data_IF_638018818710
#
_entry.id   IF_638018818710
#
_cell.length_a   1.000
_cell.length_b   1.000
_cell.length_c   1.000
_cell.angle_alpha   90.00
_cell.angle_beta   90.00
_cell.angle_gamma   90.00
#
_symmetry.space_group_name_H-M   'P 1'
#
loop_
_entity.id
_entity.type
_entity.pdbx_description
1 polymer ?
#
# COMPACT_ATOMS: atom_id res chain seq x y z
N UNK A 1 2.90 -11.96 -20.41
CA UNK A 1 3.54 -12.92 -19.66
C UNK A 1 3.34 -12.80 -18.01
N UNK A 2 3.34 -14.00 -17.37
CA UNK A 2 2.82 -14.17 -16.24
C UNK A 2 4.38 -13.42 -15.20
N UNK A 3 3.72 -12.43 -14.52
CA UNK A 3 4.67 -11.96 -13.59
C UNK A 3 5.37 -12.93 -12.75
N UNK A 4 5.03 -14.53 -12.52
CA UNK A 4 6.36 -15.18 -12.00
C UNK A 4 7.46 -15.58 -13.20
N UNK A 5 6.80 -15.71 -14.51
CA UNK A 5 8.04 -16.09 -15.61
C UNK A 5 9.03 -14.58 -15.97
N UNK A 6 8.58 -13.90 -15.74
CA UNK A 6 9.16 -12.54 -16.27
C UNK A 6 10.10 -12.49 -14.81
N UNK A 7 9.93 -12.68 -13.79
CA UNK A 7 10.54 -12.42 -11.77
C UNK A 7 11.66 -13.68 -11.83
N UNK A 8 11.25 -14.65 -12.70
CA UNK A 8 12.70 -15.20 -13.08
C UNK A 8 13.95 -14.78 -13.31
N UNK A 9 14.01 -13.79 -14.10
CA UNK A 9 15.15 -13.07 -14.46
C UNK A 9 15.59 -12.43 -13.50
N UNK A 10 16.34 -13.05 -12.65
CA UNK A 10 16.82 -12.28 -11.18
C UNK A 10 17.74 -10.99 -11.96
N UNK A 11 18.30 -10.43 -12.63
CA UNK A 11 18.91 -9.09 -12.95
C UNK A 11 17.71 -8.27 -13.30
N UNK A 12 16.68 -8.55 -14.16
CA UNK A 12 15.22 -7.94 -14.21
C UNK A 12 14.79 -7.45 -13.14
N UNK A 13 14.53 -8.32 -11.90
CA UNK A 13 13.85 -8.83 -10.92
C UNK A 13 14.12 -7.41 -10.12
N UNK A 14 15.54 -7.26 -10.16
CA UNK A 14 16.16 -6.29 -9.26
C UNK A 14 16.19 -4.79 -9.67
N UNK A 15 16.28 -5.10 -10.72
CA UNK A 15 15.93 -3.60 -11.57
C UNK A 15 14.17 -3.44 -11.60
N UNK A 16 13.55 -4.19 -11.14
CA UNK A 16 12.47 -3.93 -11.03
C UNK A 16 11.78 -3.11 -9.64
N UNK A 17 12.82 -4.05 -8.63
CA UNK A 17 12.65 -4.03 -7.13
C UNK A 17 12.86 -2.31 -6.79
N UNK A 18 14.77 -2.11 -7.68
CA UNK A 18 15.10 -0.82 -7.18
C UNK A 18 14.18 0.31 -7.50
N UNK A 19 13.45 -0.05 -9.29
CA UNK A 19 12.46 1.06 -9.70
C UNK A 19 10.96 1.19 -8.44
N UNK A 20 10.55 0.33 -7.92
CA UNK A 20 9.83 0.24 -7.24
C UNK A 20 9.81 0.65 -5.95
N UNK A 21 10.92 0.80 -5.55
CA UNK A 21 11.28 1.42 -4.27
C UNK A 21 11.38 3.35 -4.50
N UNK A 22 11.62 3.25 -5.61
CA UNK A 22 11.62 4.86 -6.41
C UNK A 22 9.85 5.20 -6.19
N UNK A 23 9.01 4.46 -7.04
CA UNK A 23 7.72 4.77 -7.13
C UNK A 23 7.52 5.10 -5.58
N UNK A 24 7.79 3.55 -4.65
CA UNK A 24 6.66 3.84 -3.25
C UNK A 24 7.43 5.12 -2.39
N UNK A 25 8.62 5.74 -2.54
CA UNK A 25 8.97 7.24 -2.19
C UNK A 25 8.25 8.17 -2.65
N UNK A 26 7.71 8.02 -3.95
CA UNK A 26 6.61 8.80 -4.37
C UNK A 26 5.17 9.07 -3.44
N UNK A 27 4.55 7.52 -4.03
CA UNK A 27 3.31 7.43 -3.20
C UNK A 27 3.54 7.65 -1.92
N UNK A 28 4.34 7.66 -1.25
CA UNK A 28 4.48 8.07 0.06
C UNK A 28 4.57 8.94 0.80
N UNK A 29 5.14 9.70 -0.50
CA UNK A 29 5.22 11.46 -0.14
C UNK A 29 3.35 12.24 -0.64
N UNK A 30 3.31 11.25 -1.85
CA UNK A 30 1.56 11.66 -1.78
C UNK A 30 0.70 11.67 -1.10
N UNK A 31 0.84 10.33 -0.03
CA UNK A 31 0.43 10.35 1.28
C UNK A 31 0.54 11.29 2.21
N UNK A 32 1.73 12.14 2.24
CA UNK A 32 2.33 12.58 3.55
C UNK A 32 1.68 13.84 2.85
N UNK A 33 1.75 14.37 1.55
CA UNK A 33 1.20 15.77 0.87
C UNK A 33 -0.64 15.86 1.46
N UNK A 34 -1.62 14.44 1.46
CA UNK A 34 -2.89 14.60 1.48
C UNK A 34 -2.84 14.54 2.64
N UNK A 35 -2.71 13.82 3.57
CA UNK A 35 -3.01 13.49 4.73
C UNK A 35 -2.05 14.01 5.75
N UNK A 36 -1.11 14.24 5.81
CA UNK A 36 -0.03 15.11 6.97
C UNK A 36 -0.50 15.78 7.69
N UNK A 37 -1.04 17.05 7.64
CA UNK A 37 -1.91 18.42 8.23
C UNK A 37 -2.91 17.57 9.08
N UNK A 38 -3.36 16.11 9.08
CA UNK A 38 -4.28 15.55 9.65
C UNK A 38 -3.68 14.32 10.27
N UNK A 39 -2.44 13.98 10.27
CA UNK A 39 -1.87 13.03 11.04
C UNK A 39 -1.35 13.11 12.17
N UNK A 40 -1.58 12.61 13.45
CA UNK A 40 -0.69 13.27 14.76
C UNK A 40 0.78 12.98 14.23
N UNK A 41 1.31 11.72 13.49
CA UNK A 41 2.92 11.25 13.64
C UNK A 41 3.45 12.63 12.68
N UNK A 42 2.84 13.75 12.24
CA UNK A 42 3.29 14.55 11.30
C UNK A 42 2.53 15.86 12.24
N UNK A 43 1.91 15.56 13.41
CA UNK A 43 1.54 17.37 13.88
C UNK A 43 3.12 18.54 13.80
N UNK A 44 4.01 17.66 14.41
CA UNK A 44 5.25 18.44 14.78
C UNK A 44 5.89 19.01 13.46
N UNK A 45 5.78 18.28 12.59
CA UNK A 45 6.43 18.45 11.23
C UNK A 45 5.95 19.99 10.73
N UNK A 46 4.60 19.80 10.49
CA UNK A 46 3.47 20.34 10.37
C UNK A 46 3.42 21.74 10.79
N UNK A 47 3.60 21.46 12.51
CA UNK A 47 4.15 22.84 13.00
C UNK A 47 5.00 23.57 12.64
N UNK A 48 6.14 23.00 12.47
CA UNK A 48 7.11 23.93 11.90
C UNK A 48 7.18 24.36 10.54
N UNK A 49 6.33 23.48 9.55
CA UNK A 49 5.74 24.25 8.62
C UNK A 49 4.66 25.24 8.53
N UNK A 50 4.15 25.48 9.39
CA UNK A 50 3.51 26.57 8.85
C UNK A 50 4.04 27.70 10.17
N UNK A 51 5.36 27.76 10.43
CA UNK A 51 6.21 29.00 11.39
C UNK A 51 5.06 28.74 12.90
N UNK A 52 5.39 27.53 13.57
CA UNK A 52 4.04 27.69 14.48
C UNK A 52 5.68 27.53 15.65
N UNK A 53 7.37 27.07 14.72
CA UNK A 53 8.04 26.72 15.88
C UNK A 53 9.00 27.47 14.80
N UNK A 54 10.36 28.06 15.29
CA UNK A 54 10.92 28.42 15.04
C UNK A 54 12.25 27.65 14.52
N UNK A 55 12.10 26.91 12.92
CA UNK A 55 13.63 25.69 13.13
C UNK A 55 14.45 26.58 12.68
N UNK A 56 15.86 26.55 13.53
CA UNK A 56 16.60 27.22 13.25
C UNK A 56 17.07 28.54 13.38
N UNK A 57 18.19 28.83 13.41
CA UNK A 57 19.01 30.12 13.52
C UNK A 57 18.69 30.82 12.06
N UNK A 58 18.94 32.51 11.90
CA UNK A 58 18.73 33.20 10.87
C UNK A 58 20.29 32.37 10.02
N UNK A 59 19.80 31.76 8.74
CA UNK A 59 20.99 30.94 7.77
C UNK A 59 20.94 29.54 7.99
N UNK A 60 20.39 28.57 8.87
CA UNK A 60 20.48 27.20 9.03
C UNK A 60 19.66 26.74 8.24
N UNK A 61 20.23 25.69 7.54
CA UNK A 61 18.94 24.76 7.19
C UNK A 61 18.14 24.30 7.82
N UNK A 62 16.54 24.56 7.34
CA UNK A 62 15.29 23.86 8.56
C UNK A 62 15.50 22.46 8.34
N UNK A 63 15.85 21.92 9.47
CA UNK A 63 16.16 20.38 9.63
C UNK A 63 14.35 20.19 9.97
N UNK A 64 13.69 19.59 9.24
CA UNK A 64 12.36 19.31 9.34
C UNK A 64 12.04 17.71 10.01
N UNK A 65 11.38 17.99 10.77
CA UNK A 65 10.94 16.68 12.05
C UNK A 65 10.90 15.51 11.05
N UNK A 66 11.10 14.28 11.68
CA UNK A 66 10.87 12.98 10.11
C UNK A 66 9.34 12.84 9.56
N UNK A 67 8.52 13.35 10.83
CA UNK A 67 7.13 13.16 10.65
C UNK A 67 6.30 10.96 10.73
N UNK A 68 5.60 11.10 9.94
CA UNK A 68 5.15 10.04 10.07
C UNK A 68 6.06 8.65 8.77
N UNK A 69 6.08 7.81 9.23
CA UNK A 69 6.84 7.07 7.80
C UNK A 69 5.43 6.53 7.49
N UNK A 70 5.19 7.09 6.47
CA UNK A 70 4.37 6.91 5.14
C UNK A 70 4.74 5.73 4.12
N UNK A 71 5.54 5.44 3.93
CA UNK A 71 6.61 4.38 3.55
C UNK A 71 6.16 2.93 3.74
N UNK A 72 6.06 2.58 5.00
CA UNK A 72 5.21 1.17 5.67
C UNK A 72 3.73 1.16 5.02
N UNK A 73 3.30 2.24 4.78
CA UNK A 73 1.76 2.40 4.61
C UNK A 73 1.28 1.88 3.15
N UNK A 74 2.58 1.79 2.33
CA UNK A 74 2.38 1.56 0.87
C UNK A 74 2.78 -0.16 0.72
N UNK A 75 2.32 -0.53 0.10
CA UNK A 75 1.86 -1.98 -1.01
C UNK A 75 2.93 -1.72 -1.91
N UNK A 76 3.77 -2.57 -2.19
CA UNK A 76 4.07 -3.10 -3.95
C UNK A 76 4.20 -4.71 -4.07
N UNK A 77 3.50 -4.84 -5.21
CA UNK A 77 3.09 -6.18 -5.68
C UNK A 77 2.45 -6.61 -6.49
N UNK A 78 2.48 -7.89 -7.58
CA UNK A 78 1.42 -8.14 -8.55
C UNK A 78 0.67 -9.33 -8.05
N UNK A 79 -0.59 -9.66 -8.82
CA UNK A 79 -1.06 -10.46 -8.90
C UNK A 79 -0.98 -11.44 -8.93
N UNK A 80 -1.17 -13.04 -8.38
CA UNK A 80 -0.97 -14.19 -8.41
C UNK A 80 -1.39 -14.57 -9.57
N UNK A 81 -2.77 -14.08 -9.80
CA UNK A 81 -3.58 -14.78 -10.99
C UNK A 81 -3.99 -13.38 -11.83
N UNK A 82 -2.63 -13.00 -12.76
CA UNK A 82 -2.87 -11.40 -13.33
C UNK A 82 -4.01 -11.17 -14.39
N UNK A 83 -4.99 -10.42 -14.00
CA UNK A 83 -6.02 -10.34 -14.97
C UNK A 83 -5.73 -8.87 -16.46
N UNK A 84 -4.74 -9.14 -16.43
CA UNK A 84 -4.19 -8.56 -17.95
C UNK A 84 -2.91 -9.24 -18.59
N UNK A 85 -2.19 -8.80 -19.37
CA UNK A 85 -1.39 -9.78 -20.07
C UNK A 85 -0.21 -9.07 -20.05
N UNK A 86 -0.14 -7.97 -19.53
CA UNK A 86 1.00 -7.24 -19.66
C UNK A 86 1.60 -7.20 -17.99
N UNK A 87 2.60 -7.20 -17.78
CA UNK A 87 3.20 -7.25 -16.34
C UNK A 87 2.83 -5.71 -15.55
N UNK A 88 2.41 -5.57 -14.89
CA UNK A 88 2.11 -4.68 -13.98
C UNK A 88 1.98 -4.86 -12.64
N UNK A 89 2.85 -3.70 -11.73
CA UNK A 89 3.06 -3.78 -10.18
C UNK A 89 2.15 -2.66 -10.03
N UNK A 90 1.62 -3.47 -8.96
CA UNK A 90 0.85 -2.42 -8.11
C UNK A 90 1.82 -1.54 -7.47
N UNK A 91 1.66 -0.30 -6.88
CA UNK A 91 1.71 0.71 -6.00
C UNK A 91 0.59 1.01 -5.37
N UNK A 92 0.31 0.78 -3.81
CA UNK A 92 -0.90 1.62 -3.38
C UNK A 92 -0.75 1.49 -2.27
N UNK A 93 -1.61 2.95 -1.49
CA UNK A 93 -1.78 2.21 0.17
C UNK A 93 -2.28 1.58 0.83
N UNK A 94 -2.42 0.88 2.02
CA UNK A 94 -2.86 0.02 2.77
C UNK A 94 -3.91 0.17 3.16
N UNK A 95 -4.85 1.31 3.08
CA UNK A 95 -6.34 1.47 3.37
C UNK A 95 -7.23 0.52 2.68
N UNK A 96 -7.15 0.46 1.47
CA UNK A 96 -8.07 -0.37 0.19
C UNK A 96 -9.25 -0.03 0.74
N UNK A 97 -9.38 1.32 0.59
CA UNK A 97 -10.81 2.22 0.90
C UNK A 97 -10.80 3.44 -0.24
N UNK A 98 -11.82 2.90 -1.02
CA UNK A 98 -11.93 3.49 -2.60
C UNK A 98 -13.36 3.71 -2.99
N UNK A 99 -13.65 4.50 -3.98
CA UNK A 99 -15.33 4.59 -4.35
C UNK A 99 -15.02 3.55 -5.58
N UNK A 100 -14.28 3.37 -6.24
CA UNK A 100 -14.07 2.15 -7.06
C UNK A 100 -13.26 1.02 -6.71
N UNK A 101 -13.53 0.75 -5.24
CA UNK A 101 -13.91 -0.47 -4.96
C UNK A 101 -15.26 -0.86 -4.73
N UNK A 102 -15.70 -1.86 -5.66
CA UNK A 102 -17.46 -2.28 -5.85
C UNK A 102 -17.61 -3.91 -5.31
N UNK A 103 -16.66 -4.97 -5.09
CA UNK A 103 -16.86 -6.28 -5.47
C UNK A 103 -15.81 -6.93 -4.45
N UNK A 104 -16.06 -7.88 -3.90
CA UNK A 104 -15.39 -8.92 -3.04
C UNK A 104 -13.99 -9.09 -3.89
N UNK A 105 -14.06 -9.19 -4.96
CA UNK A 105 -12.93 -9.65 -6.32
C UNK A 105 -12.28 -8.79 -6.02
N UNK A 106 -12.34 -7.56 -5.97
CA UNK A 106 -11.69 -5.72 -6.09
C UNK A 106 -10.66 -6.12 -4.53
N UNK A 107 -11.46 -6.35 -3.70
CA UNK A 107 -10.84 -6.56 -2.31
C UNK A 107 -10.00 -7.36 -2.03
N UNK A 108 -10.22 -8.79 -2.37
CA UNK A 108 -9.54 -9.61 -2.24
C UNK A 108 -8.16 -10.00 -3.06
N UNK A 109 -8.54 -9.31 -4.25
CA UNK A 109 -7.40 -9.30 -4.72
C UNK A 109 -5.77 -8.71 -4.24
N UNK A 110 -5.71 -7.51 -3.47
CA UNK A 110 -5.21 -6.90 -2.27
C UNK A 110 -5.25 -7.11 -0.62
N UNK A 111 -6.15 -7.63 -0.38
CA UNK A 111 -6.57 -8.27 1.10
C UNK A 111 -5.89 -9.83 1.08
N UNK A 112 -5.41 -10.01 0.09
CA UNK A 112 -5.04 -11.87 0.73
C UNK A 112 -3.90 -12.31 -0.09
N UNK A 113 -3.73 -13.42 0.23
CA UNK A 113 -2.30 -14.20 0.02
C UNK A 113 -2.81 -13.89 -2.30
N UNK A 114 -3.56 -13.57 -2.72
CA UNK A 114 -3.48 -13.48 -4.19
C UNK A 114 -2.96 -12.14 -4.62
N UNK A 115 -2.33 -11.30 -3.47
CA UNK A 115 -1.33 -9.98 -4.02
C UNK A 115 -0.23 -10.74 -3.09
N UNK A 116 1.27 -10.39 -4.23
CA UNK A 116 1.92 -11.53 -3.74
C UNK A 116 3.22 -9.77 -3.58
N UNK A 117 3.47 -9.53 -2.74
CA UNK A 117 4.64 -9.23 -2.68
C UNK A 117 6.03 -9.23 -3.44
N UNK A 118 6.53 -7.85 -3.71
CA UNK A 118 7.77 -7.75 -4.76
C UNK A 118 8.93 -8.45 -4.04
N UNK A 119 8.96 -7.95 -2.67
CA UNK A 119 9.83 -8.84 -2.02
C UNK A 119 9.87 -10.29 -1.78
N UNK A 120 8.92 -10.84 -1.88
CA UNK A 120 8.41 -12.49 -1.98
C UNK A 120 9.20 -13.05 -2.92
N UNK A 121 9.33 -12.41 -3.87
CA UNK A 121 9.84 -12.74 -5.40
C UNK A 121 11.37 -13.17 -5.50
N UNK A 122 11.97 -14.07 -5.77
CA UNK A 122 11.11 -15.57 -6.99
C UNK A 122 10.39 -16.23 -6.30
N UNK A 123 9.51 -16.67 -6.46
CA UNK A 123 8.42 -17.37 -6.46
C UNK A 123 8.23 -18.99 -6.58
N UNK A 124 7.72 -19.92 -6.46
CA UNK A 124 7.78 -21.31 -6.88
C UNK A 124 6.00 -21.31 -7.86
N UNK A 125 6.25 -22.36 -9.13
CA UNK A 125 5.10 -22.22 -9.79
C UNK A 125 3.97 -22.74 -8.86
N UNK A 126 4.05 -23.37 -8.13
CA UNK A 126 2.83 -24.37 -7.63
C UNK A 126 2.59 -23.40 -6.03
N UNK A 127 3.45 -22.60 -5.99
CA UNK A 127 2.94 -21.85 -5.18
C UNK A 127 1.95 -20.48 -5.19
N UNK A 128 2.30 -20.17 -6.62
CA UNK A 128 1.42 -19.08 -7.44
C UNK A 128 0.44 -19.59 -8.13
N UNK A 129 0.27 -20.64 -8.07
CA UNK A 129 -1.27 -21.63 -8.49
C UNK A 129 -2.02 -21.97 -6.99
N UNK A 130 -1.31 -22.21 -6.14
CA UNK A 130 -1.70 -21.77 -4.73
C UNK A 130 -3.00 -20.41 -4.71
N UNK A 131 -1.83 -19.75 -4.21
CA UNK A 131 -2.16 -17.99 -4.39
C UNK A 131 -2.96 -17.58 -5.15
N UNK A 132 -3.27 -18.05 -6.64
CA UNK A 132 -4.19 -17.44 -7.65
C UNK A 132 -5.71 -17.84 -7.18
N UNK A 133 -5.66 -18.75 -6.18
CA UNK A 133 -7.09 -19.03 -5.59
C UNK A 133 -7.48 -18.47 -4.65
N UNK A 134 -6.37 -17.56 -3.84
CA UNK A 134 -7.04 -17.02 -2.63
C UNK A 134 -8.22 -16.38 -2.33
N UNK A 135 -8.42 -15.65 -3.83
CA UNK A 135 -9.63 -14.36 -4.22
C UNK A 135 -10.96 -14.77 -3.89
N UNK A 136 -11.40 -16.33 -3.97
CA UNK A 136 -12.89 -16.19 -3.74
C UNK A 136 -12.51 -16.55 -2.34
N UNK A 137 -12.17 -16.88 -1.23
CA UNK A 137 -12.22 -16.49 0.47
C UNK A 137 -13.36 -15.77 1.05
N UNK A 138 -13.23 -15.52 2.79
CA UNK A 138 -14.07 -14.65 2.97
C UNK A 138 -13.65 -13.10 2.76
N UNK A 139 -13.88 -12.18 2.73
CA UNK A 139 -13.51 -10.63 2.76
C UNK A 139 -12.88 -10.59 4.69
N UNK A 140 -11.79 -10.42 5.02
CA UNK A 140 -11.21 -10.41 6.29
C UNK A 140 -10.63 -8.56 6.20
N UNK A 141 -11.03 -8.04 6.97
CA UNK A 141 -10.07 -6.20 7.55
C UNK A 141 -9.05 -6.23 7.64
N UNK A 142 -7.76 -5.62 6.81
CA UNK A 142 -6.60 -5.81 6.76
C UNK A 142 -6.34 -5.35 7.81
N UNK A 143 -6.73 -4.40 8.90
CA UNK A 143 -6.03 -3.89 9.86
C UNK A 143 -6.64 -4.46 11.33
N UNK A 144 -8.27 -4.96 11.36
CA UNK A 144 -8.53 -5.39 12.91
C UNK A 144 -8.70 -7.10 12.17
N UNK A 145 -8.81 -7.40 11.34
CA UNK A 145 -8.64 -8.91 10.70
C UNK A 145 -10.10 -9.17 11.13
N UNK A 146 -11.24 -8.42 11.24
CA UNK A 146 -12.71 -8.85 11.28
C UNK A 146 -12.89 -9.04 10.00
N UNK A 147 -14.02 -10.62 10.26
CA UNK A 147 -14.50 -11.15 8.96
C UNK A 147 -15.80 -11.07 8.78
N UNK A 148 -16.28 -10.44 7.72
CA UNK A 148 -17.19 -10.13 6.78
C UNK A 148 -17.74 -10.76 6.31
N UNK A 149 -17.49 -12.07 5.79
CA UNK A 149 -18.14 -13.14 4.76
C UNK A 149 -18.17 -12.66 3.60
N UNK A 150 -19.66 -13.32 2.79
CA UNK A 150 -19.79 -12.47 1.77
C UNK A 150 -21.17 -10.71 1.81
N UNK A 151 -20.29 -9.83 3.14
CA UNK A 151 -21.13 -8.67 3.42
C UNK A 151 -20.25 -7.72 3.12
N UNK A 152 -20.09 -7.50 1.59
CA UNK A 152 -19.43 -6.31 1.43
C UNK A 152 -20.10 -4.93 1.47
N UNK A 153 -21.30 -4.97 1.48
CA UNK A 153 -21.33 -3.33 2.04
C UNK A 153 -21.06 -2.68 3.40
N UNK A 154 -21.02 -3.60 4.50
CA UNK A 154 -20.55 -3.74 5.53
C UNK A 154 -19.43 -3.66 5.76
N UNK A 155 -18.29 -4.52 4.98
CA UNK A 155 -16.91 -4.25 5.14
C UNK A 155 -16.92 -2.96 4.38
N UNK A 156 -17.21 -2.35 3.66
CA UNK A 156 -16.98 -0.97 2.93
C UNK A 156 -17.16 0.47 3.98
N UNK A 157 -18.58 -0.12 4.58
CA UNK A 157 -18.41 1.05 6.10
C UNK A 157 -17.69 0.86 6.84
N UNK A 158 -17.16 -0.39 7.23
CA UNK A 158 -15.92 -0.76 8.26
C UNK A 158 -14.85 0.03 7.76
N UNK A 159 -14.52 -0.22 6.44
CA UNK A 159 -13.39 0.26 5.22
C UNK A 159 -13.18 1.92 5.83
N UNK A 160 -14.04 2.71 5.43
CA UNK A 160 -14.43 4.42 5.85
C UNK A 160 -14.20 4.58 7.32
N UNK A 161 -14.50 3.90 8.15
CA UNK A 161 -14.20 3.80 9.44
C UNK A 161 -12.60 3.75 9.56
N UNK A 162 -12.03 2.17 9.85
CA UNK A 162 -10.72 2.51 9.36
C UNK A 162 -9.72 3.23 8.46
N UNK A 163 -10.01 3.94 7.24
CA UNK A 163 -9.50 4.66 6.97
C UNK A 163 -9.66 6.35 7.29
N UNK A 164 -10.26 6.73 8.18
CA UNK A 164 -10.37 7.82 8.88
C UNK A 164 -9.75 7.96 10.03
N UNK A 165 -10.05 6.96 10.71
CA UNK A 165 -8.47 6.88 11.65
C UNK A 165 -6.88 6.29 11.27
N UNK A 166 -7.39 5.57 10.41
CA UNK A 166 -5.77 5.66 9.89
C UNK A 166 -5.10 6.44 9.44
N UNK A 167 -5.68 7.51 8.65
CA UNK A 167 -4.69 9.14 7.67
C UNK A 167 -4.69 9.49 9.38
N UNK A 168 -5.38 9.65 10.50
CA UNK A 168 -5.34 10.70 11.56
C UNK A 168 -4.00 9.96 12.35
N UNK A 169 -3.42 8.82 12.43
CA UNK A 169 -2.48 8.07 13.04
C UNK A 169 -1.51 9.17 12.54
#
# INVERSE_FOLDING_TARGET
>A
MHPCDAFDDAEFLAAVKAEAEKVRALVARELRRVYGAGSRGDEERERVLNGGVEAGGEGEEVELPPGRDWEKDVMVGVHAGPSMNHLHIHVLSVDRYSECLKHRKHYNSFATEFFVRLEEFPLGREEVRRRSTAISGDMRCWRCGENFGGRFKELKAHLEVEFEAWKRE
#
